data_IF_850747585040
#
_entry.id   IF_850747585040
#
_cell.length_a   1.000
_cell.length_b   1.000
_cell.length_c   1.000
_cell.angle_alpha   90.00
_cell.angle_beta   90.00
_cell.angle_gamma   90.00
#
_symmetry.space_group_name_H-M   'P 1'
#
loop_
_entity.id
_entity.type
_entity.pdbx_description
1 polymer ?
#
# COMPACT_ATOMS: atom_id res chain seq x y z
N UNK A 1 -3.45 17.50 -14.27
CA UNK A 1 -2.30 17.07 -13.39
C UNK A 1 -3.46 16.73 -12.03
N UNK A 2 -3.66 14.97 -11.91
CA UNK A 2 -4.53 14.37 -10.98
C UNK A 2 -3.71 13.33 -10.69
N UNK A 3 -2.39 13.23 -10.15
CA UNK A 3 -1.49 12.65 -9.52
C UNK A 3 -1.61 12.58 -8.04
N UNK A 4 -1.59 11.11 -7.45
CA UNK A 4 -1.16 11.04 -5.79
C UNK A 4 -0.05 10.08 -5.39
N UNK A 5 0.54 10.55 -4.52
CA UNK A 5 1.66 8.94 -3.98
C UNK A 5 0.77 8.98 -2.12
N UNK A 6 0.93 7.79 -2.31
CA UNK A 6 0.23 7.05 -1.24
C UNK A 6 0.96 6.70 -0.56
N UNK A 7 1.86 7.00 0.82
CA UNK A 7 2.93 6.49 1.20
C UNK A 7 2.61 5.62 2.99
N UNK A 8 3.45 4.62 3.52
CA UNK A 8 3.04 4.83 4.68
C UNK A 8 3.67 3.33 5.15
N UNK A 9 3.65 2.31 6.11
CA UNK A 9 3.70 1.19 6.52
C UNK A 9 2.50 0.47 5.51
N UNK A 10 3.08 -1.26 5.49
CA UNK A 10 2.16 -2.38 5.15
C UNK A 10 1.21 -2.25 5.99
N UNK A 11 -0.04 -2.92 5.40
CA UNK A 11 -1.29 -2.93 6.16
C UNK A 11 -2.14 -0.95 6.53
N UNK A 12 -1.94 -0.49 6.40
CA UNK A 12 -2.75 1.22 6.17
C UNK A 12 -3.62 1.26 5.41
N UNK A 13 -3.79 -0.02 4.26
CA UNK A 13 -4.80 0.58 3.75
C UNK A 13 -4.48 1.62 2.12
N UNK A 14 -3.66 2.04 1.92
CA UNK A 14 -3.07 2.72 0.63
C UNK A 14 -4.03 2.12 -0.47
N UNK A 15 -3.97 0.90 -1.04
CA UNK A 15 -4.46 0.50 -1.81
C UNK A 15 -6.04 0.00 -2.10
N UNK A 16 -6.43 0.01 -0.37
CA UNK A 16 -8.18 -0.04 -0.50
C UNK A 16 -8.68 1.58 -0.57
N UNK A 17 -7.69 2.22 -0.07
CA UNK A 17 -8.11 4.01 -0.15
C UNK A 17 -8.31 4.20 -1.67
N UNK A 18 -7.02 4.02 -2.14
CA UNK A 18 -7.12 4.60 -4.01
C UNK A 18 -8.39 3.58 -4.56
N UNK A 19 -8.69 2.48 -4.25
CA UNK A 19 -9.78 1.96 -4.63
C UNK A 19 -11.08 2.44 -4.45
N UNK A 20 -11.33 2.97 -3.27
CA UNK A 20 -12.54 3.43 -2.63
C UNK A 20 -12.32 5.13 -2.91
N UNK A 21 -11.39 5.68 -3.22
CA UNK A 21 -11.44 7.12 -4.12
C UNK A 21 -12.03 6.77 -5.47
N UNK A 22 -11.49 6.24 -6.40
CA UNK A 22 -11.91 5.43 -7.55
C UNK A 22 -13.60 5.39 -7.71
N UNK A 23 -13.81 4.70 -6.61
CA UNK A 23 -15.86 4.42 -6.04
C UNK A 23 -16.24 5.63 -6.43
N UNK A 24 -15.52 6.13 -5.32
CA UNK A 24 -16.36 7.56 -4.79
C UNK A 24 -16.91 8.42 -5.83
N UNK A 25 -15.57 8.20 -6.99
CA UNK A 25 -15.43 9.28 -8.13
C UNK A 25 -16.72 8.74 -9.84
N UNK A 26 -16.83 7.74 -9.09
CA UNK A 26 -17.54 6.73 -10.30
C UNK A 26 -16.72 6.32 -11.54
N UNK A 27 -15.77 6.11 -11.31
CA UNK A 27 -14.78 5.34 -12.27
C UNK A 27 -14.04 4.47 -11.92
N UNK A 28 -13.69 3.27 -13.15
CA UNK A 28 -13.15 1.97 -12.50
C UNK A 28 -11.67 2.32 -12.85
N UNK A 29 -10.73 1.25 -12.29
CA UNK A 29 -9.62 0.97 -11.34
C UNK A 29 -9.15 0.18 -12.32
N UNK A 30 -7.60 1.06 -13.05
CA UNK A 30 -6.88 -0.22 -14.13
C UNK A 30 -6.33 -0.35 -12.69
N UNK A 31 -5.47 -1.56 -12.39
CA UNK A 31 -4.54 -1.58 -11.49
C UNK A 31 -3.38 -2.76 -12.17
N UNK A 32 -2.30 -2.10 -11.73
CA UNK A 32 -1.19 -3.10 -11.66
C UNK A 32 0.22 -2.79 -10.48
N UNK A 33 0.53 -4.01 -10.16
CA UNK A 33 1.23 -4.33 -9.26
C UNK A 33 2.90 -3.82 -10.06
N UNK A 34 3.71 -3.33 -9.27
CA UNK A 34 5.01 -3.03 -9.98
C UNK A 34 5.70 -4.51 -10.01
N UNK A 35 5.58 -5.30 -9.77
CA UNK A 35 6.02 -6.32 -10.34
C UNK A 35 5.81 -6.89 -11.88
N UNK A 36 4.17 -6.06 -11.75
CA UNK A 36 4.08 -7.07 -13.53
C UNK A 36 4.65 -5.78 -14.32
N UNK A 37 5.15 -5.04 -14.33
CA UNK A 37 6.11 -3.74 -14.75
C UNK A 37 6.77 -4.25 -15.27
N UNK A 38 8.05 -4.36 -13.90
CA UNK A 38 9.47 -4.81 -14.25
C UNK A 38 10.07 -6.03 -14.93
N UNK A 39 10.93 -5.88 -16.18
CA UNK A 39 11.28 -6.98 -16.89
C UNK A 39 12.50 -6.70 -16.39
N UNK A 40 13.74 -7.78 -16.76
CA UNK A 40 14.61 -7.91 -16.71
C UNK A 40 15.22 -7.64 -18.03
N UNK A 41 14.55 -7.65 -19.15
CA UNK A 41 14.99 -7.09 -20.84
C UNK A 41 14.93 -5.77 -20.82
N UNK A 42 16.13 -4.76 -21.26
CA UNK A 42 16.17 -3.41 -21.56
C UNK A 42 15.02 -2.72 -22.57
N UNK A 43 14.38 -1.83 -21.83
CA UNK A 43 13.06 -1.27 -22.23
C UNK A 43 11.51 -1.86 -22.50
N UNK A 44 11.84 -2.96 -21.86
CA UNK A 44 10.54 -3.87 -21.71
C UNK A 44 9.44 -2.93 -20.68
N UNK A 45 10.25 -2.68 -19.74
CA UNK A 45 9.65 -2.08 -18.62
C UNK A 45 9.24 -1.00 -18.52
N UNK A 46 9.71 0.31 -19.74
CA UNK A 46 9.06 1.31 -20.07
C UNK A 46 8.20 0.78 -20.71
N UNK A 47 8.07 -0.06 -21.90
CA UNK A 47 6.82 -0.66 -22.56
C UNK A 47 5.88 -1.27 -21.94
N UNK A 48 6.23 -1.95 -20.96
CA UNK A 48 5.12 -1.62 -19.81
C UNK A 48 4.57 -1.08 -19.25
N UNK A 49 4.74 0.24 -18.66
CA UNK A 49 4.59 1.21 -17.84
C UNK A 49 3.68 1.96 -19.44
N UNK A 50 4.23 2.39 -20.78
CA UNK A 50 3.47 2.87 -21.57
C UNK A 50 2.25 2.31 -21.74
N UNK A 51 2.08 1.30 -21.90
CA UNK A 51 1.15 0.21 -22.34
C UNK A 51 -0.02 0.36 -21.17
N UNK A 52 0.35 0.53 -19.31
CA UNK A 52 -0.62 0.79 -18.06
C UNK A 52 -1.37 2.42 -18.38
N UNK A 53 -0.13 2.77 -18.68
CA UNK A 53 -1.03 4.01 -18.95
C UNK A 53 -1.66 4.07 -20.11
N UNK A 54 -1.47 3.79 -21.41
CA UNK A 54 -2.66 3.80 -22.41
C UNK A 54 -3.73 2.82 -22.23
N UNK A 55 -4.23 1.82 -22.06
CA UNK A 55 -4.90 0.88 -20.84
C UNK A 55 -5.89 2.08 -20.25
N UNK A 56 -5.13 2.39 -19.23
CA UNK A 56 -5.93 3.74 -18.49
C UNK A 56 -6.96 4.57 -19.18
N UNK A 57 -5.90 5.25 -20.04
CA UNK A 57 -6.48 6.37 -21.12
C UNK A 57 -7.38 5.52 -21.61
N UNK A 58 -6.90 4.79 -22.48
CA UNK A 58 -8.54 4.07 -23.42
C UNK A 58 -9.58 4.25 -22.57
N UNK A 59 -9.85 3.61 -21.66
CA UNK A 59 -10.87 3.16 -20.54
C UNK A 59 -11.59 4.62 -19.93
N UNK A 60 -10.66 5.73 -19.20
CA UNK A 60 -10.86 6.88 -18.66
C UNK A 60 -10.72 6.20 -17.65
N UNK A 61 -10.21 5.21 -17.22
CA UNK A 61 -10.22 4.76 -15.82
C UNK A 61 -9.09 5.29 -15.10
N UNK A 62 -8.96 4.86 -13.85
CA UNK A 62 -7.81 5.23 -12.93
C UNK A 62 -6.67 4.61 -12.33
N UNK A 63 -5.52 4.82 -13.30
CA UNK A 63 -4.58 3.94 -13.08
C UNK A 63 -3.97 3.91 -11.67
N UNK A 64 -3.85 2.55 -11.25
CA UNK A 64 -3.48 2.42 -10.08
C UNK A 64 -1.95 1.82 -9.90
N UNK A 65 -0.93 2.12 -9.85
CA UNK A 65 0.53 1.58 -9.26
C UNK A 65 0.57 1.06 -8.53
N UNK A 66 0.45 -0.32 -7.72
CA UNK A 66 0.64 -0.81 -6.35
C UNK A 66 2.09 -1.25 -6.09
N UNK A 67 2.43 -1.42 -5.11
CA UNK A 67 3.94 -1.30 -4.49
C UNK A 67 5.14 -1.08 -5.16
N UNK A 68 4.71 0.41 -6.02
CA UNK A 68 5.83 1.05 -6.76
C UNK A 68 6.96 0.84 -6.33
N UNK A 69 7.24 0.51 -4.64
CA UNK A 69 8.48 0.37 -4.21
C UNK A 69 10.11 -0.27 -5.13
N UNK A 70 9.47 -1.16 -5.79
CA UNK A 70 10.35 -1.73 -7.00
C UNK A 70 10.88 -1.21 -7.81
N UNK A 71 10.14 0.24 -8.46
CA UNK A 71 10.27 0.89 -8.71
C UNK A 71 11.24 2.60 -8.92
N UNK A 72 11.28 2.45 -7.15
CA UNK A 72 11.35 3.66 -6.30
C UNK A 72 12.73 3.63 -5.64
N UNK A 73 13.34 2.46 -5.57
CA UNK A 73 14.38 1.75 -4.65
C UNK A 73 15.41 3.03 -5.75
N UNK A 74 15.97 3.59 -3.99
CA UNK A 74 17.29 4.30 -3.69
C UNK A 74 18.49 4.58 -4.24
N UNK A 75 19.27 5.50 -5.05
CA UNK A 75 19.98 5.70 -5.27
C UNK A 75 21.47 5.37 -4.51
N UNK A 76 21.44 4.21 -3.71
CA UNK A 76 22.64 4.35 -2.42
C UNK A 76 23.51 3.84 -3.44
N UNK A 77 23.77 2.74 -4.10
CA UNK A 77 24.62 1.32 -4.41
C UNK A 77 24.35 0.79 -5.69
N UNK A 78 23.76 1.44 -6.69
CA UNK A 78 23.61 0.87 -8.07
C UNK A 78 23.74 2.02 -9.02
N UNK A 79 25.05 1.05 -9.86
CA UNK A 79 25.64 1.25 -10.66
C UNK A 79 24.96 1.72 -12.89
N UNK A 80 23.74 1.79 -12.09
CA UNK A 80 22.85 1.92 -13.88
C UNK A 80 21.63 2.61 -13.87
N UNK A 81 22.08 3.38 -15.17
CA UNK A 81 21.43 4.33 -15.70
C UNK A 81 19.65 3.96 -15.97
N UNK A 82 19.38 2.60 -16.01
CA UNK A 82 18.14 2.33 -16.27
C UNK A 82 16.90 2.28 -15.51
N UNK A 83 17.40 2.06 -13.83
CA UNK A 83 16.00 2.54 -13.01
C UNK A 83 15.34 4.08 -13.04
N UNK A 84 16.87 5.06 -13.31
CA UNK A 84 16.26 6.46 -13.42
C UNK A 84 15.34 6.63 -14.89
N UNK A 85 15.38 5.74 -15.42
CA UNK A 85 14.59 6.08 -17.33
C UNK A 85 13.00 5.71 -16.84
N UNK A 86 13.21 4.80 -16.08
CA UNK A 86 11.67 3.72 -15.71
C UNK A 86 11.04 4.91 -14.84
N UNK A 87 11.25 5.05 -13.96
CA UNK A 87 10.40 6.62 -13.06
C UNK A 87 10.17 7.90 -14.17
N UNK A 88 11.44 8.44 -14.61
CA UNK A 88 11.10 9.30 -15.86
C UNK A 88 9.52 9.38 -16.49
N UNK A 89 9.84 7.84 -17.15
CA UNK A 89 9.00 7.90 -18.14
C UNK A 89 7.56 7.51 -17.22
N UNK A 90 7.68 6.73 -16.32
CA UNK A 90 5.92 6.82 -15.37
C UNK A 90 5.56 8.56 -15.35
N UNK A 91 6.42 9.40 -14.66
CA UNK A 91 6.17 10.46 -14.68
C UNK A 91 5.58 11.21 -16.11
N UNK A 92 6.23 11.71 -17.07
CA UNK A 92 6.18 11.71 -18.51
C UNK A 92 4.64 11.07 -18.65
N UNK A 93 4.27 10.13 -18.53
CA UNK A 93 3.06 9.36 -19.13
C UNK A 93 1.67 10.19 -17.80
N UNK A 94 2.39 10.52 -17.00
CA UNK A 94 1.07 11.26 -16.00
C UNK A 94 0.64 12.41 -16.00
N UNK A 95 1.99 13.21 -16.83
CA UNK A 95 1.57 14.57 -17.59
C UNK A 95 0.50 14.70 -18.70
N UNK A 96 0.79 13.18 -19.31
CA UNK A 96 -0.53 12.86 -20.40
C UNK A 96 -1.99 12.28 -19.87
N UNK A 97 -1.67 11.85 -18.88
CA UNK A 97 -3.28 11.51 -18.21
C UNK A 97 -4.19 11.96 -18.40
N UNK A 98 -5.51 11.92 -18.35
CA UNK A 98 -6.26 12.85 -17.65
C UNK A 98 -7.20 12.17 -16.64
N UNK A 99 -7.21 11.28 -16.93
CA UNK A 99 -7.60 10.19 -15.99
C UNK A 99 -6.44 10.01 -13.97
N UNK A 100 -7.40 9.89 -13.01
CA UNK A 100 -6.26 10.24 -12.06
C UNK A 100 -5.19 9.11 -12.20
N UNK A 101 -4.59 9.37 -11.23
CA UNK A 101 -3.18 8.52 -11.47
C UNK A 101 -2.92 7.99 -9.82
N UNK A 102 -2.68 7.14 -9.39
CA UNK A 102 -2.25 6.44 -7.91
C UNK A 102 -1.27 5.76 -7.89
N UNK A 103 -0.26 6.23 -7.24
CA UNK A 103 1.11 5.06 -6.53
C UNK A 103 0.90 4.93 -5.45
N UNK A 104 1.01 4.14 -4.69
CA UNK A 104 1.26 3.36 -3.20
C UNK A 104 3.12 2.93 -3.16
N UNK A 105 3.41 2.79 -1.83
CA UNK A 105 4.95 2.78 -1.54
C UNK A 105 4.88 2.72 -0.29
N UNK A 106 5.63 1.96 0.08
CA UNK A 106 5.91 1.71 2.02
C UNK A 106 7.13 2.51 1.81
N UNK A 107 8.29 2.76 1.01
CA UNK A 107 9.63 3.45 0.99
C UNK A 107 9.48 4.62 0.95
N UNK A 108 8.59 5.56 0.79
CA UNK A 108 8.12 7.02 0.56
C UNK A 108 9.80 8.08 0.64
N UNK A 109 10.57 7.73 1.56
CA UNK A 109 11.85 8.23 1.87
C UNK A 109 12.94 8.00 0.71
N UNK A 110 12.46 6.75 -0.31
CA UNK A 110 13.04 6.05 -1.07
C UNK A 110 13.25 6.97 -2.58
N UNK A 111 12.00 7.18 -2.44
CA UNK A 111 12.14 8.19 -4.13
C UNK A 111 12.56 9.66 -3.34
N UNK A 112 13.36 9.93 -4.79
CA UNK A 112 14.30 11.39 -4.93
C UNK A 112 13.54 12.18 -4.69
N UNK A 113 13.57 13.59 -4.08
CA UNK A 113 12.86 14.65 -4.12
C UNK A 113 12.42 15.28 -5.45
N UNK A 114 13.17 15.41 -6.26
CA UNK A 114 12.32 15.54 -8.01
C UNK A 114 11.01 14.89 -8.34
N UNK A 115 11.24 13.63 -8.18
CA UNK A 115 9.70 13.19 -8.58
C UNK A 115 9.20 13.09 -7.63
N UNK A 116 9.38 13.21 -6.14
CA UNK A 116 8.38 13.33 -5.28
C UNK A 116 7.39 14.73 -5.94
N UNK A 117 8.27 15.75 -6.24
CA UNK A 117 7.91 17.10 -6.50
C UNK A 117 6.65 17.29 -7.60
N UNK A 118 6.93 15.88 -8.69
CA UNK A 118 5.75 15.34 -9.45
C UNK A 118 4.63 15.14 -9.53
N UNK A 119 4.27 14.45 -8.01
CA UNK A 119 2.67 14.50 -7.84
C UNK A 119 2.40 15.45 -7.41
N UNK A 120 1.27 15.86 -7.97
CA UNK A 120 0.28 16.75 -7.36
C UNK A 120 -0.52 16.28 -5.64
N UNK A 121 -0.65 15.45 -5.17
CA UNK A 121 -0.67 15.11 -3.63
C UNK A 121 0.26 14.18 -3.32
N UNK A 122 0.74 14.33 -2.01
CA UNK A 122 1.44 13.60 -1.29
C UNK A 122 0.89 12.83 -0.04
N UNK A 123 -0.22 11.96 0.34
CA UNK A 123 -0.64 10.99 1.37
C UNK A 123 0.22 10.46 2.12
N UNK A 124 0.71 10.64 3.42
CA UNK A 124 1.10 9.40 4.44
C UNK A 124 0.12 8.82 5.63
N UNK A 125 0.09 7.99 5.18
CA UNK A 125 -0.53 6.73 5.89
C UNK A 125 -0.11 6.92 7.04
N UNK A 126 -0.26 6.71 8.10
CA UNK A 126 0.21 5.66 9.34
C UNK A 126 -0.92 4.94 9.90
N UNK A 127 0.08 4.43 11.26
CA UNK A 127 -0.33 3.20 11.93
C UNK A 127 -1.61 4.02 12.79
N UNK A 128 -2.56 2.85 13.18
CA UNK A 128 -4.16 3.70 13.91
C UNK A 128 -3.48 4.34 15.43
N UNK A 129 -4.25 5.19 15.53
CA UNK A 129 -4.86 5.94 16.67
C UNK A 129 -4.97 4.93 17.72
N UNK A 130 -5.29 4.83 19.06
CA UNK A 130 -5.52 4.29 20.23
C UNK A 130 -7.13 4.34 20.12
N UNK A 131 -7.82 5.37 19.82
CA UNK A 131 -9.37 5.45 19.48
C UNK A 131 -9.66 5.30 17.80
N UNK A 132 -8.83 4.98 17.18
CA UNK A 132 -8.98 3.98 15.59
C UNK A 132 -8.93 2.64 16.34
N UNK A 133 -8.06 1.82 16.84
CA UNK A 133 -7.95 0.64 17.30
C UNK A 133 -9.43 0.01 18.13
N UNK A 134 -9.46 1.02 19.07
CA UNK A 134 -10.71 0.68 19.73
C UNK A 134 -12.19 0.67 18.77
N UNK A 135 -12.14 1.47 18.14
CA UNK A 135 -13.13 1.62 17.14
C UNK A 135 -13.30 0.41 16.04
N UNK A 136 -12.11 0.23 15.55
CA UNK A 136 -11.85 -0.64 15.07
C UNK A 136 -12.23 -2.14 15.21
N UNK A 137 -11.86 -2.51 16.33
CA UNK A 137 -12.22 -3.54 17.44
C UNK A 137 -13.62 -3.88 17.61
N UNK A 138 -14.37 -2.44 17.95
CA UNK A 138 -15.61 -2.88 17.70
C UNK A 138 -16.54 -3.16 16.79
N UNK A 139 -16.27 -2.70 15.56
CA UNK A 139 -17.14 -3.09 14.28
C UNK A 139 -16.73 -4.18 13.94
N UNK A 140 -15.34 -5.10 14.10
CA UNK A 140 -14.83 -6.15 13.52
C UNK A 140 -15.56 -6.99 14.10
N UNK A 141 -15.56 -7.01 15.48
CA UNK A 141 -15.53 -8.22 16.58
C UNK A 141 -17.02 -7.70 17.10
N UNK A 142 -17.56 -6.89 17.34
CA UNK A 142 -18.89 -6.82 18.03
C UNK A 142 -18.75 -6.26 19.22
N UNK A 143 -17.52 -6.38 19.71
CA UNK A 143 -17.34 -6.02 21.27
C UNK A 143 -16.31 -4.96 21.49
N UNK A 144 -16.51 -4.30 22.17
CA UNK A 144 -15.47 -3.45 22.94
C UNK A 144 -13.69 -4.09 23.41
N UNK A 145 -12.70 -2.82 23.37
CA UNK A 145 -11.96 -3.61 23.63
C UNK A 145 -11.39 -3.78 25.34
N UNK A 146 -11.36 -5.06 25.57
CA UNK A 146 -11.25 -5.74 27.04
C UNK A 146 -10.71 -4.15 27.87
N UNK A 147 -11.48 -4.50 29.13
CA UNK A 147 -11.06 -3.60 30.42
C UNK A 147 -9.41 -4.25 30.97
N UNK A 148 -8.58 -3.20 30.97
CA UNK A 148 -7.27 -3.62 31.65
C UNK A 148 -6.57 -4.29 31.15
N UNK A 149 -6.79 -4.27 29.03
CA UNK A 149 -5.91 -4.32 28.34
C UNK A 149 -4.72 -2.94 27.50
N UNK A 150 -3.56 -2.81 27.72
CA UNK A 150 -3.22 -1.67 27.24
C UNK A 150 -3.34 -1.71 25.54
N UNK A 151 -4.05 -0.71 25.21
CA UNK A 151 -4.18 -0.33 23.72
C UNK A 151 -3.35 -0.42 23.13
N UNK A 152 -2.51 -1.52 21.99
CA UNK A 152 -1.58 -1.63 21.29
C UNK A 152 -1.47 -0.03 20.48
N UNK A 153 0.18 -0.04 20.32
CA UNK A 153 0.86 1.15 19.80
C UNK A 153 0.86 -0.13 17.77
N UNK A 154 0.80 1.16 17.27
CA UNK A 154 1.89 0.37 15.69
C UNK A 154 0.74 -0.20 15.25
N UNK A 155 -0.60 -0.74 15.06
CA UNK A 155 -1.71 -1.53 14.59
C UNK A 155 -1.95 -0.64 13.50
N UNK A 156 -2.28 -1.36 12.67
CA UNK A 156 -2.93 -1.65 11.11
C UNK A 156 -4.44 -1.90 10.45
N UNK A 157 -5.32 -1.32 9.77
CA UNK A 157 -6.41 -2.46 9.60
C UNK A 157 -6.01 -3.44 8.54
N UNK A 158 -4.67 -3.92 8.24
CA UNK A 158 -4.13 -4.88 7.57
C UNK A 158 -4.08 -6.34 9.03
N UNK A 159 -3.60 -5.69 10.09
CA UNK A 159 -3.52 -6.51 11.30
C UNK A 159 -5.17 -7.13 11.60
N UNK A 160 -5.79 -6.32 11.55
CA UNK A 160 -7.40 -7.14 12.13
C UNK A 160 -7.81 -7.61 11.33
N UNK A 161 -7.40 -7.58 9.97
CA UNK A 161 -8.13 -8.29 8.87
C UNK A 161 -7.43 -9.78 8.79
N UNK A 162 -6.49 -9.72 9.23
CA UNK A 162 -5.37 -11.30 9.81
C UNK A 162 -6.14 -11.91 10.59
N UNK A 163 -6.29 -10.75 11.55
CA UNK A 163 -6.59 -11.76 13.03
C UNK A 163 -8.33 -11.86 13.21
N UNK A 164 -9.32 -11.38 12.32
CA UNK A 164 -10.69 -11.54 12.22
C UNK A 164 -10.70 -12.66 11.20
N UNK A 165 -9.75 -13.08 9.95
CA UNK A 165 -10.00 -14.33 9.11
C UNK A 165 -9.55 -15.54 10.14
N UNK A 166 -8.31 -15.05 11.11
CA UNK A 166 -8.39 -15.99 11.86
C UNK A 166 -8.78 -17.17 12.86
N UNK A 167 -9.71 -15.96 13.55
CA UNK A 167 -10.82 -15.79 14.10
C UNK A 167 -12.34 -16.56 13.60
N UNK A 168 -12.20 -16.63 12.40
CA UNK A 168 -13.38 -16.87 11.55
C UNK A 168 -12.80 -18.11 11.18
N UNK A 169 -11.72 -18.37 10.96
CA UNK A 169 -11.29 -19.53 10.16
C UNK A 169 -11.49 -20.92 11.64
N UNK A 170 -11.48 -20.13 12.87
CA UNK A 170 -10.63 -21.29 14.09
C UNK A 170 -12.21 -20.74 14.96
N UNK A 171 -13.28 -20.17 14.57
CA UNK A 171 -14.34 -19.83 15.56
C UNK A 171 -14.02 -19.60 16.93
N UNK A 172 -12.63 -18.40 17.04
CA UNK A 172 -12.69 -18.17 18.04
C UNK A 172 -13.48 -16.77 18.43
N UNK A 173 -13.53 -16.32 19.43
CA UNK A 173 -14.65 -15.35 20.12
C UNK A 173 -14.15 -14.71 21.33
N UNK A 174 -12.83 -15.21 21.65
CA UNK A 174 -12.60 -14.93 23.23
C UNK A 174 -11.52 -13.52 22.83
N UNK A 175 -12.40 -12.08 23.48
CA UNK A 175 -11.15 -11.31 23.53
C UNK A 175 -10.02 -11.09 23.55
N UNK A 176 -9.64 -11.60 24.89
CA UNK A 176 -8.20 -11.32 25.24
C UNK A 176 -7.18 -12.36 24.34
N UNK A 177 -7.84 -13.16 23.56
CA UNK A 177 -7.28 -14.24 22.10
C UNK A 177 -6.87 -13.22 21.14
N UNK A 178 -8.11 -12.35 21.42
CA UNK A 178 -7.87 -11.69 20.09
C UNK A 178 -7.18 -10.64 20.08
N UNK A 179 -6.66 -9.70 21.06
CA UNK A 179 -6.00 -8.69 21.98
C UNK A 179 -4.54 -9.78 21.28
N UNK A 180 -4.16 -10.95 21.85
CA UNK A 180 -2.99 -10.76 22.15
C UNK A 180 -2.35 -11.62 20.01
N UNK A 181 -3.33 -11.83 19.78
CA UNK A 181 -3.09 -11.86 18.22
C UNK A 181 -2.67 -10.69 17.61
N UNK A 182 -3.51 -9.39 17.70
CA UNK A 182 -3.89 -8.24 17.34
C UNK A 182 -2.07 -7.78 17.18
N UNK A 183 -1.54 -8.00 18.86
CA UNK A 183 0.12 -7.53 19.37
C UNK A 183 0.87 -8.37 18.49
N UNK A 184 0.94 -9.52 18.05
CA UNK A 184 1.52 -10.44 17.63
C UNK A 184 1.59 -10.37 15.63
N UNK A 185 0.21 -9.79 15.42
CA UNK A 185 0.64 -9.60 14.23
C UNK A 185 1.55 -8.14 14.00
N UNK A 186 1.14 -7.18 14.56
CA UNK A 186 2.00 -6.15 14.85
C UNK A 186 3.60 -6.11 14.81
N UNK A 187 3.72 -6.72 16.10
CA UNK A 187 5.07 -7.20 16.16
C UNK A 187 6.21 -7.87 15.06
N UNK A 188 5.08 -8.82 14.63
CA UNK A 188 5.54 -9.40 13.25
C UNK A 188 5.86 -8.51 12.28
N UNK A 189 5.31 -7.71 11.81
CA UNK A 189 5.31 -6.84 10.97
C UNK A 189 6.39 -5.51 10.66
N UNK A 190 6.98 -5.53 12.45
CA UNK A 190 8.43 -4.08 12.79
C UNK A 190 9.52 -5.15 12.73
N UNK A 191 10.00 -6.67 12.22
CA UNK A 191 11.43 -7.47 12.05
C UNK A 191 11.59 -8.43 12.82
N UNK A 192 10.95 -8.56 13.77
CA UNK A 192 11.40 -9.51 15.03
C UNK A 192 11.01 -11.35 14.06
N UNK A 193 11.83 -11.56 13.88
CA UNK A 193 12.73 -12.94 13.42
C UNK A 193 11.49 -13.94 13.05
N UNK A 194 11.46 -14.70 11.89
CA UNK A 194 11.18 -15.95 10.92
C UNK A 194 11.34 -16.83 12.76
N UNK A 195 10.12 -17.11 13.31
CA UNK A 195 10.16 -18.43 13.82
C UNK A 195 10.13 -19.73 13.14
N UNK A 196 10.76 -20.87 13.46
CA UNK A 196 10.82 -22.00 12.46
C UNK A 196 9.69 -22.25 12.49
N UNK A 197 8.74 -22.71 10.99
CA UNK A 197 7.72 -23.20 10.68
C UNK A 197 8.12 -24.83 11.38
N UNK A 198 7.68 -25.11 12.47
CA UNK A 198 7.84 -26.60 12.83
C UNK A 198 6.53 -26.81 12.10
N UNK A 199 7.02 -28.47 11.20
CA UNK A 199 5.97 -29.17 11.32
C UNK A 199 5.62 -30.25 12.47
#
# INVERSE_FOLDING_TARGET
MRSLLLSGPSGTGKSAFARHLAERLGIEVEAKRASDLVSPFVGETEANIARAFAAAARRGAMLLIDEADSFLYRRDNSLRNWEVSQVNEMLCQTERLESPFVATTNLANHLDPASQCRFTLRVAFRTMTAAQVERLFAARFGMGWPAGEPLPVDQTPGDFAVVASRADLLGEGNPDQLVRWLRDEAEARDGGARGPIGF
#
